data_IF_982103833025
#
_entry.id   IF_982103833025
#
_cell.length_a   1.000
_cell.length_b   1.000
_cell.length_c   1.000
_cell.angle_alpha   90.00
_cell.angle_beta   90.00
_cell.angle_gamma   90.00
#
_symmetry.space_group_name_H-M   'P 1'
#
loop_
_entity.id
_entity.type
_entity.pdbx_description
1 polymer ?
#
# COMPACT_ATOMS: atom_id res chain seq x y z
N UNK A 1 6.74 -85.18 9.90
CA UNK A 1 7.78 -84.20 9.69
C UNK A 1 7.22 -83.16 8.57
N UNK A 2 7.74 -81.92 9.54
CA UNK A 2 6.58 -80.73 8.83
C UNK A 2 8.01 -80.00 8.33
N UNK A 3 8.21 -79.52 7.36
CA UNK A 3 9.23 -78.92 6.99
C UNK A 3 8.47 -77.31 7.26
N UNK A 4 9.41 -76.48 8.10
CA UNK A 4 8.77 -75.08 8.13
C UNK A 4 9.59 -74.30 7.31
N UNK A 5 9.14 -73.74 5.66
CA UNK A 5 9.93 -72.89 5.32
C UNK A 5 9.84 -71.11 5.68
N UNK A 6 10.89 -70.68 6.19
CA UNK A 6 11.22 -69.38 6.80
C UNK A 6 11.52 -69.04 5.67
N UNK A 7 10.43 -67.59 5.33
CA UNK A 7 10.15 -66.81 4.06
C UNK A 7 10.78 -65.53 4.81
N UNK A 8 12.03 -65.06 4.06
CA UNK A 8 12.94 -63.74 4.65
C UNK A 8 12.07 -62.99 3.77
N UNK A 9 11.08 -61.99 4.07
CA UNK A 9 10.93 -60.41 3.33
C UNK A 9 11.43 -59.62 3.61
N UNK A 10 12.61 -59.20 2.39
CA UNK A 10 13.47 -58.47 2.35
C UNK A 10 12.59 -57.10 2.06
N UNK A 11 12.21 -56.39 3.23
CA UNK A 11 11.57 -54.61 3.10
C UNK A 11 12.57 -53.91 2.60
N UNK A 12 12.64 -54.09 1.33
CA UNK A 12 13.71 -52.84 0.96
C UNK A 12 13.07 -51.70 1.77
N UNK A 13 13.36 -50.57 2.35
CA UNK A 13 13.88 -49.28 2.57
C UNK A 13 14.07 -48.43 1.60
N UNK A 14 13.02 -47.96 0.60
CA UNK A 14 12.98 -47.39 -0.86
C UNK A 14 13.45 -45.80 0.27
N UNK A 15 14.68 -45.45 0.85
CA UNK A 15 14.79 -43.80 1.08
C UNK A 15 14.35 -43.06 -0.07
N UNK A 16 13.85 -42.70 -0.42
CA UNK A 16 12.96 -41.82 -1.41
C UNK A 16 13.86 -40.44 -0.74
N UNK A 17 15.42 -40.22 -1.48
CA UNK A 17 16.18 -39.08 -1.14
C UNK A 17 14.94 -37.74 -1.76
N UNK A 18 14.30 -37.46 -1.44
CA UNK A 18 13.76 -35.90 -1.37
C UNK A 18 14.82 -35.10 -1.57
N UNK A 19 15.39 -34.36 -3.06
CA UNK A 19 16.02 -34.13 -3.53
C UNK A 19 15.03 -32.85 -3.83
N UNK A 20 15.43 -32.04 -2.70
CA UNK A 20 14.38 -30.39 -2.29
C UNK A 20 15.02 -29.63 -4.11
N UNK A 21 14.18 -29.63 -4.75
CA UNK A 21 14.90 -28.72 -5.82
C UNK A 21 15.47 -27.80 -5.38
N UNK A 22 16.51 -27.37 -6.20
CA UNK A 22 17.55 -26.78 -6.10
C UNK A 22 17.61 -25.70 -7.64
N UNK A 23 18.00 -24.48 -7.36
CA UNK A 23 18.77 -23.90 -8.58
C UNK A 23 20.58 -23.62 -8.73
N UNK A 24 21.08 -22.84 -9.39
CA UNK A 24 22.36 -23.22 -9.31
C UNK A 24 22.79 -21.92 -10.23
N UNK A 25 24.13 -21.37 -9.44
CA UNK A 25 24.44 -20.11 -9.57
C UNK A 25 25.94 -20.19 -10.18
N UNK A 26 26.51 -20.48 -11.20
CA UNK A 26 27.69 -20.64 -11.53
C UNK A 26 28.52 -19.46 -12.68
N UNK A 27 29.75 -20.08 -12.98
CA UNK A 27 30.80 -19.04 -14.00
C UNK A 27 32.18 -18.71 -13.49
N UNK A 28 32.60 -17.13 -13.72
CA UNK A 28 34.07 -17.47 -13.29
C UNK A 28 34.25 -15.43 -13.35
N UNK A 29 34.81 -15.36 -11.99
CA UNK A 29 35.45 -14.11 -11.92
C UNK A 29 36.39 -14.33 -11.26
N UNK A 30 37.24 -13.47 -12.50
CA UNK A 30 38.67 -13.13 -12.50
C UNK A 30 38.83 -11.76 -11.63
N UNK A 31 40.83 -11.90 -11.16
CA UNK A 31 40.88 -11.36 -10.23
C UNK A 31 40.59 -11.03 -8.84
N UNK A 32 39.76 -12.03 -8.34
CA UNK A 32 39.24 -12.12 -7.19
C UNK A 32 39.25 -13.79 -6.59
N UNK A 33 40.92 -14.17 -7.71
CA UNK A 33 41.03 -15.65 -6.97
C UNK A 33 41.05 -15.68 -5.23
N UNK A 34 40.78 -16.60 -5.03
CA UNK A 34 40.68 -17.49 -3.20
C UNK A 34 39.88 -15.63 -2.40
N UNK A 35 39.69 -15.38 -3.28
CA UNK A 35 38.56 -14.48 -2.06
C UNK A 35 37.31 -15.50 -1.82
N UNK A 36 35.64 -14.68 -0.97
CA UNK A 36 35.11 -15.51 -0.96
C UNK A 36 33.32 -14.77 -1.34
N UNK A 37 33.50 -15.84 -2.34
CA UNK A 37 31.98 -15.73 -3.05
C UNK A 37 30.49 -15.78 -2.24
N UNK A 38 29.76 -14.94 -1.98
CA UNK A 38 28.72 -15.23 -1.23
C UNK A 38 27.35 -14.94 -2.08
N UNK A 39 26.89 -15.93 -2.45
CA UNK A 39 25.15 -15.99 -2.95
C UNK A 39 24.24 -15.33 -1.51
N UNK A 40 23.59 -14.83 -1.70
CA UNK A 40 22.38 -13.91 -0.60
C UNK A 40 21.42 -13.51 -0.91
N UNK A 41 20.40 -14.37 -0.90
CA UNK A 41 19.22 -13.73 -1.16
C UNK A 41 18.56 -12.07 0.03
N UNK A 42 18.17 -11.36 -1.10
CA UNK A 42 17.75 -9.66 -1.16
C UNK A 42 16.16 -9.64 -0.23
N UNK A 43 15.86 -10.61 0.71
CA UNK A 43 14.37 -10.13 1.17
C UNK A 43 14.00 -8.54 1.56
N UNK A 44 12.80 -8.78 1.72
CA UNK A 44 12.44 -6.99 1.70
C UNK A 44 13.11 -6.16 3.16
N UNK A 45 13.05 -7.26 3.99
CA UNK A 45 13.70 -6.36 5.57
C UNK A 45 15.26 -7.06 5.58
N UNK A 46 15.64 -8.24 5.22
CA UNK A 46 16.91 -8.55 5.64
C UNK A 46 17.48 -9.11 4.56
N UNK A 47 18.26 -9.53 4.33
CA UNK A 47 19.74 -10.74 3.39
C UNK A 47 19.96 -11.44 3.80
N UNK A 48 19.90 -12.59 3.87
CA UNK A 48 20.55 -13.60 4.31
C UNK A 48 21.49 -14.85 3.43
N UNK A 49 22.82 -14.58 3.36
CA UNK A 49 23.61 -16.12 2.57
C UNK A 49 22.94 -16.82 2.86
N UNK A 50 22.92 -17.38 1.87
CA UNK A 50 22.57 -18.77 0.91
C UNK A 50 23.71 -19.67 0.83
N UNK A 51 24.85 -19.88 0.38
CA UNK A 51 25.64 -20.57 -0.24
C UNK A 51 26.87 -19.22 -0.06
N UNK A 52 28.31 -19.74 -0.57
CA UNK A 52 29.31 -19.51 -0.22
C UNK A 52 30.23 -20.31 -0.90
N UNK A 53 31.43 -19.72 -1.03
CA UNK A 53 32.39 -20.21 -1.61
C UNK A 53 34.10 -19.78 -1.82
N UNK A 54 35.21 -20.19 -1.67
CA UNK A 54 36.20 -19.51 -2.04
C UNK A 54 36.19 -19.53 -3.48
N UNK A 55 36.69 -18.61 -4.31
CA UNK A 55 37.12 -18.95 -6.19
C UNK A 55 37.83 -19.60 -6.06
N UNK A 56 37.82 -20.45 -7.35
CA UNK A 56 39.31 -21.25 -7.81
C UNK A 56 39.77 -20.42 -8.37
N UNK A 57 41.05 -20.61 -8.68
CA UNK A 57 42.58 -20.45 -9.02
C UNK A 57 42.41 -19.70 -10.45
N UNK A 58 41.29 -20.19 -11.07
CA UNK A 58 40.39 -19.69 -12.60
C UNK A 58 39.56 -18.45 -12.33
N UNK A 59 39.11 -18.78 -11.24
CA UNK A 59 38.05 -17.72 -10.90
C UNK A 59 36.34 -18.42 -10.94
N UNK A 60 36.64 -19.69 -11.00
CA UNK A 60 35.49 -20.29 -11.42
C UNK A 60 34.45 -20.62 -9.84
N UNK A 61 33.91 -20.94 -10.16
CA UNK A 61 32.52 -20.66 -8.79
C UNK A 61 31.19 -21.79 -9.34
N UNK A 62 30.44 -22.61 -8.62
CA UNK A 62 29.17 -23.03 -8.40
C UNK A 62 28.71 -22.79 -7.09
N UNK A 63 27.83 -22.16 -6.75
CA UNK A 63 26.78 -22.47 -5.35
C UNK A 63 25.37 -22.40 -6.39
N UNK A 64 24.67 -23.11 -4.98
CA UNK A 64 23.71 -23.77 -5.27
C UNK A 64 22.33 -23.00 -3.85
N UNK A 65 20.99 -23.01 -4.62
CA UNK A 65 20.12 -22.67 -3.16
C UNK A 65 19.00 -23.50 -3.31
N UNK A 66 17.61 -23.51 -2.32
CA UNK A 66 16.75 -24.02 -2.53
C UNK A 66 15.82 -23.26 -3.43
N UNK A 67 15.29 -23.86 -4.36
CA UNK A 67 14.38 -23.48 -5.47
C UNK A 67 13.12 -22.11 -4.79
N UNK A 68 13.19 -21.17 -4.73
CA UNK A 68 12.39 -20.07 -4.21
C UNK A 68 10.70 -20.43 -5.03
N UNK A 69 9.58 -20.55 -3.86
CA UNK A 69 8.22 -20.56 -4.15
C UNK A 69 7.90 -19.30 -4.98
N UNK A 70 8.00 -18.17 -5.11
CA UNK A 70 8.05 -17.12 -6.18
C UNK A 70 9.90 -16.63 -6.87
N UNK A 71 9.45 -16.12 -8.00
CA UNK A 71 10.62 -15.41 -8.41
C UNK A 71 11.59 -13.97 -7.41
N UNK A 72 12.52 -14.35 -7.08
CA UNK A 72 13.08 -13.17 -6.06
C UNK A 72 14.86 -13.00 -6.34
N UNK A 73 15.27 -11.54 -5.41
CA UNK A 73 16.12 -10.78 -5.67
C UNK A 73 17.02 -11.72 -5.37
N UNK A 74 18.71 -11.87 -5.98
CA UNK A 74 19.77 -12.24 -5.13
C UNK A 74 21.00 -11.43 -5.29
N UNK A 75 21.86 -11.66 -4.78
CA UNK A 75 23.48 -10.76 -4.91
C UNK A 75 24.46 -12.04 -4.70
N UNK A 76 25.24 -12.12 -6.11
CA UNK A 76 26.39 -12.04 -5.76
C UNK A 76 27.54 -11.35 -5.09
N UNK A 77 28.17 -11.45 -4.31
CA UNK A 77 28.69 -10.28 -3.43
C UNK A 77 30.65 -10.84 -3.12
N UNK A 78 31.30 -9.77 -3.20
CA UNK A 78 32.67 -10.26 -2.83
C UNK A 78 33.14 -8.75 -2.25
N UNK A 79 33.08 -9.16 -1.00
CA UNK A 79 33.40 -7.71 0.32
C UNK A 79 32.45 -6.65 -0.41
N UNK A 80 32.38 -5.39 -1.05
CA UNK A 80 31.26 -4.38 -1.09
C UNK A 80 30.78 -4.63 -2.25
N UNK A 81 31.26 -5.47 -3.45
CA UNK A 81 31.01 -5.65 -4.70
C UNK A 81 29.94 -6.27 -4.88
N UNK A 82 29.22 -6.43 -5.65
CA UNK A 82 27.76 -6.92 -5.68
C UNK A 82 27.20 -7.06 -7.20
N UNK A 83 27.05 -8.42 -7.79
CA UNK A 83 26.00 -8.02 -8.77
C UNK A 83 24.92 -8.86 -8.24
N UNK A 84 23.09 -7.97 -9.14
CA UNK A 84 21.92 -8.28 -8.57
C UNK A 84 21.47 -9.32 -9.78
N UNK A 85 20.72 -10.30 -9.32
CA UNK A 85 20.49 -11.55 -10.31
C UNK A 85 18.55 -12.10 -9.81
N UNK A 86 17.91 -12.36 -10.62
CA UNK A 86 16.24 -12.87 -10.23
C UNK A 86 16.66 -14.53 -10.52
N UNK A 87 15.94 -14.87 -9.47
CA UNK A 87 16.23 -16.40 -9.43
C UNK A 87 14.65 -16.86 -9.78
N UNK A 88 14.53 -17.60 -10.61
CA UNK A 88 12.93 -18.36 -10.71
C UNK A 88 13.04 -19.50 -10.71
N UNK A 89 12.09 -20.62 -10.15
CA UNK A 89 12.30 -21.90 -9.61
C UNK A 89 13.88 -22.55 -9.87
N UNK A 90 14.33 -23.28 -10.62
CA UNK A 90 15.04 -24.38 -10.71
C UNK A 90 16.13 -23.52 -11.83
N UNK A 91 16.06 -22.27 -12.39
CA UNK A 91 17.41 -21.19 -12.92
C UNK A 91 18.37 -22.64 -12.78
N UNK A 92 19.35 -22.28 -14.07
CA UNK A 92 20.73 -22.51 -13.77
C UNK A 92 21.35 -21.02 -14.62
N UNK A 93 21.80 -20.04 -13.42
CA UNK A 93 22.34 -18.71 -14.16
C UNK A 93 23.80 -19.07 -14.17
N UNK A 94 24.55 -18.13 -15.12
CA UNK A 94 25.40 -18.11 -15.17
C UNK A 94 26.48 -16.74 -15.19
N UNK A 95 27.36 -16.30 -14.32
CA UNK A 95 27.89 -14.93 -14.73
C UNK A 95 29.28 -14.88 -15.18
N UNK A 96 29.40 -14.58 -15.74
CA UNK A 96 31.29 -14.57 -16.61
C UNK A 96 31.46 -13.15 -16.21
N UNK A 97 32.87 -12.15 -15.06
CA UNK A 97 32.74 -11.16 -15.05
C UNK A 97 34.06 -11.22 -14.70
N UNK A 98 34.48 -9.86 -14.54
CA UNK A 98 35.60 -9.33 -13.83
C UNK A 98 35.66 -8.99 -12.43
N UNK A 99 36.43 -8.53 -10.92
CA UNK A 99 36.02 -7.88 -9.84
C UNK A 99 35.81 -6.43 -10.23
N UNK A 100 36.55 -6.03 -10.95
CA UNK A 100 36.34 -4.49 -11.07
C UNK A 100 35.08 -4.02 -12.05
N UNK A 101 34.48 -5.32 -12.87
CA UNK A 101 33.49 -5.20 -13.52
C UNK A 101 31.88 -5.95 -12.52
N UNK A 102 32.18 -6.42 -11.78
CA UNK A 102 31.15 -7.22 -10.94
C UNK A 102 30.17 -6.37 -10.72
N UNK A 103 29.89 -4.87 -9.97
CA UNK A 103 29.31 -4.10 -10.07
C UNK A 103 28.29 -3.47 -11.53
N UNK A 104 29.01 -3.57 -12.54
CA UNK A 104 29.30 -2.43 -13.98
C UNK A 104 28.83 -3.29 -15.01
N UNK A 105 28.90 -4.45 -15.47
CA UNK A 105 28.84 -4.82 -16.49
C UNK A 105 28.85 -6.47 -16.06
N UNK A 106 27.46 -7.01 -16.14
CA UNK A 106 26.82 -8.09 -15.46
C UNK A 106 26.13 -8.60 -16.79
N UNK A 107 27.03 -9.75 -17.31
CA UNK A 107 26.94 -11.02 -18.51
C UNK A 107 26.59 -12.22 -17.76
N UNK A 108 24.62 -12.02 -17.92
CA UNK A 108 23.95 -13.06 -17.53
C UNK A 108 23.67 -13.84 -18.67
N UNK A 109 23.57 -15.17 -18.23
CA UNK A 109 22.97 -16.38 -18.93
C UNK A 109 22.32 -17.27 -17.99
N UNK A 110 20.95 -17.95 -18.88
CA UNK A 110 20.56 -18.77 -17.84
C UNK A 110 18.91 -18.33 -17.53
N UNK A 111 19.18 -16.74 -16.89
CA UNK A 111 18.21 -15.94 -16.56
C UNK A 111 17.75 -14.45 -17.03
N UNK A 112 16.69 -14.74 -18.15
CA UNK A 112 15.92 -13.27 -18.79
C UNK A 112 15.64 -12.19 -17.69
N UNK A 113 14.90 -12.52 -17.05
CA UNK A 113 15.05 -11.62 -15.72
C UNK A 113 16.65 -10.68 -15.36
N UNK A 114 16.78 -11.50 -14.88
CA UNK A 114 19.16 -11.32 -14.71
C UNK A 114 19.33 -10.39 -15.36
N UNK A 115 18.88 -10.86 -16.52
CA UNK A 115 19.59 -9.98 -18.05
C UNK A 115 19.10 -8.76 -18.37
N UNK A 116 17.74 -8.27 -17.93
CA UNK A 116 17.08 -6.94 -17.84
C UNK A 116 16.99 -6.43 -16.85
N UNK A 117 17.44 -7.13 -15.45
CA UNK A 117 18.21 -5.81 -14.46
C UNK A 117 19.10 -5.61 -14.50
N UNK A 118 20.01 -6.24 -15.19
CA UNK A 118 21.27 -5.90 -15.34
C UNK A 118 21.48 -4.64 -16.40
N UNK A 119 20.36 -4.86 -17.40
CA UNK A 119 20.35 -3.64 -18.73
C UNK A 119 19.90 -2.45 -17.96
N UNK A 120 18.72 -2.82 -16.83
CA UNK A 120 18.21 -1.35 -16.15
C UNK A 120 19.24 -0.85 -15.57
N UNK A 121 19.74 -1.66 -14.59
CA UNK A 121 21.31 -0.64 -14.11
C UNK A 121 22.32 -0.15 -14.70
N UNK A 122 22.29 -0.87 -15.78
CA UNK A 122 23.62 -0.21 -16.98
C UNK A 122 22.79 1.33 -17.11
N UNK A 123 21.36 0.56 -17.88
CA UNK A 123 20.96 2.58 -18.18
C UNK A 123 20.80 3.76 -17.26
N UNK A 124 20.68 3.00 -16.01
CA UNK A 124 20.34 3.99 -14.36
C UNK A 124 21.75 4.98 -14.55
N UNK A 125 22.99 4.06 -14.89
CA UNK A 125 24.14 4.36 -14.45
C UNK A 125 24.92 5.18 -15.92
N UNK A 126 24.47 5.00 -17.05
CA UNK A 126 25.06 5.49 -17.91
C UNK A 126 24.12 6.77 -18.88
N UNK A 127 22.71 6.35 -18.65
CA UNK A 127 22.11 7.72 -19.05
C UNK A 127 21.80 8.90 -18.12
N UNK A 128 21.16 9.78 -18.77
CA UNK A 128 20.39 10.86 -17.93
C UNK A 128 18.98 10.37 -17.50
N UNK A 129 18.49 10.72 -16.24
CA UNK A 129 17.37 9.74 -15.63
C UNK A 129 16.10 9.87 -16.69
N UNK A 130 16.13 10.70 -17.37
CA UNK A 130 14.69 10.89 -18.06
C UNK A 130 14.99 9.97 -19.39
N UNK A 131 15.96 9.71 -20.02
CA UNK A 131 16.12 8.80 -20.72
C UNK A 131 16.37 7.28 -20.17
N UNK A 132 16.57 7.38 -18.50
CA UNK A 132 16.73 5.78 -18.41
C UNK A 132 15.18 5.53 -17.75
N UNK A 133 14.76 6.67 -17.40
CA UNK A 133 12.86 6.31 -16.78
C UNK A 133 12.17 6.14 -18.37
N UNK A 134 12.77 6.40 -19.44
CA UNK A 134 11.87 6.02 -20.95
C UNK A 134 12.01 4.63 -20.52
N UNK A 135 13.13 4.36 -20.70
CA UNK A 135 13.32 2.81 -21.04
C UNK A 135 13.09 1.99 -19.94
N UNK A 136 13.01 2.34 -18.36
CA UNK A 136 12.26 1.60 -17.63
C UNK A 136 10.98 1.79 -17.88
N UNK A 137 10.13 2.03 -18.25
CA UNK A 137 8.71 2.46 -18.81
C UNK A 137 8.35 1.32 -19.97
N UNK A 138 9.44 0.93 -21.01
CA UNK A 138 9.41 0.14 -21.87
C UNK A 138 9.32 -1.31 -21.24
N UNK A 139 9.80 -1.55 -20.18
CA UNK A 139 10.55 -2.67 -19.59
C UNK A 139 9.23 -2.92 -18.37
N UNK A 140 8.43 -2.36 -18.03
CA UNK A 140 7.71 -1.97 -17.27
C UNK A 140 6.41 -2.60 -17.82
N UNK A 141 5.85 -2.27 -19.21
CA UNK A 141 5.37 -2.06 -19.75
C UNK A 141 5.43 -3.67 -20.41
N UNK A 142 6.26 -3.79 -21.04
CA UNK A 142 6.71 -5.19 -21.32
C UNK A 142 6.42 -6.25 -20.91
N UNK A 143 6.81 -6.30 -19.49
CA UNK A 143 6.60 -7.27 -18.07
C UNK A 143 5.91 -6.97 -17.12
N UNK A 144 5.05 -6.13 -17.26
CA UNK A 144 4.12 -6.08 -15.33
C UNK A 144 4.40 -6.66 -14.52
N UNK A 145 4.20 -8.09 -14.66
CA UNK A 145 4.15 -9.35 -13.72
C UNK A 145 5.34 -9.62 -12.84
N UNK A 146 6.16 -9.15 -13.73
CA UNK A 146 8.09 -10.36 -13.52
C UNK A 146 8.65 -9.38 -12.42
N UNK A 147 9.73 -9.37 -11.70
CA UNK A 147 10.30 -8.72 -10.73
C UNK A 147 11.11 -8.22 -11.64
N UNK A 148 11.48 -7.95 -12.49
CA UNK A 148 12.10 -6.55 -13.52
C UNK A 148 11.30 -5.43 -13.61
N UNK A 149 10.01 -5.73 -13.88
CA UNK A 149 9.20 -4.63 -13.58
C UNK A 149 8.87 -4.19 -12.08
N UNK A 150 9.04 -4.69 -10.90
CA UNK A 150 9.08 -4.36 -9.70
C UNK A 150 10.01 -3.76 -9.40
N UNK A 151 11.43 -3.66 -9.51
CA UNK A 151 13.01 -3.62 -9.67
C UNK A 151 12.93 -2.06 -10.08
N UNK A 152 12.16 -1.96 -11.23
CA UNK A 152 12.55 -1.03 -12.43
C UNK A 152 11.64 0.20 -11.35
N UNK A 153 10.84 0.29 -11.20
CA UNK A 153 9.47 1.12 -10.01
C UNK A 153 10.38 1.39 -8.88
N UNK A 154 10.84 0.83 -8.32
CA UNK A 154 12.31 1.35 -6.93
C UNK A 154 13.08 1.89 -7.04
N UNK A 155 13.80 1.61 -8.70
CA UNK A 155 15.40 2.92 -8.74
C UNK A 155 15.38 4.10 -8.71
N UNK A 156 16.25 4.08 -7.91
CA UNK A 156 16.67 5.46 -7.70
C UNK A 156 18.17 6.29 -8.15
N UNK A 157 18.32 7.52 -8.69
CA UNK A 157 19.62 7.75 -8.94
C UNK A 157 20.24 8.80 -7.68
N UNK A 158 21.17 8.89 -7.44
CA UNK A 158 21.46 9.82 -5.78
C UNK A 158 20.40 10.12 -4.93
N UNK A 159 19.46 9.14 -4.71
CA UNK A 159 18.51 9.76 -3.58
C UNK A 159 17.00 10.09 -4.28
N UNK A 160 17.20 10.53 -5.60
CA UNK A 160 16.09 10.83 -6.45
C UNK A 160 15.36 9.52 -7.23
N UNK A 161 14.19 9.33 -6.66
CA UNK A 161 13.56 8.04 -7.09
C UNK A 161 13.14 8.40 -8.65
N UNK A 162 13.38 6.85 -9.36
CA UNK A 162 13.09 7.32 -10.57
C UNK A 162 11.92 7.27 -11.06
N UNK A 163 10.84 7.15 -10.41
CA UNK A 163 9.20 7.07 -10.36
C UNK A 163 8.99 7.44 -8.99
N UNK A 164 7.86 8.66 -8.84
CA UNK A 164 7.69 9.31 -7.64
C UNK A 164 6.23 8.53 -7.69
N UNK A 165 6.01 8.05 -6.70
CA UNK A 165 4.63 6.89 -5.99
C UNK A 165 4.11 7.87 -6.15
N UNK A 166 3.71 8.85 -5.21
CA UNK A 166 2.48 9.98 -4.27
C UNK A 166 2.55 10.77 -6.30
N UNK A 167 3.24 11.29 -7.26
CA UNK A 167 2.75 11.86 -8.77
C UNK A 167 2.13 11.21 -9.11
N UNK A 168 0.64 11.51 -9.33
CA UNK A 168 -0.74 11.09 -10.44
C UNK A 168 0.27 10.26 -11.83
N UNK A 169 0.88 11.02 -12.69
CA UNK A 169 1.35 10.74 -14.16
C UNK A 169 2.84 9.46 -13.45
N UNK A 170 3.14 9.23 -12.86
CA UNK A 170 4.50 8.58 -12.77
C UNK A 170 3.62 6.72 -11.68
N UNK A 171 2.59 7.28 -10.55
CA UNK A 171 2.05 6.37 -10.05
C UNK A 171 1.44 5.14 -10.92
N UNK A 172 1.26 5.57 -12.10
CA UNK A 172 0.58 4.88 -12.90
C UNK A 172 1.23 3.19 -12.95
N UNK A 173 2.68 3.38 -13.34
CA UNK A 173 3.84 2.53 -13.43
C UNK A 173 3.65 1.34 -12.35
N UNK A 174 3.10 1.97 -10.83
CA UNK A 174 3.20 1.08 -9.68
C UNK A 174 2.35 0.42 -9.68
N UNK A 175 0.82 1.13 -10.08
CA UNK A 175 -0.47 0.30 -10.34
C UNK A 175 -0.50 -0.46 -11.21
N UNK A 176 0.23 -0.05 -12.50
CA UNK A 176 0.64 -1.58 -13.47
C UNK A 176 0.96 -2.93 -12.65
N UNK A 177 2.17 -2.37 -12.39
CA UNK A 177 3.06 -3.68 -11.64
C UNK A 177 2.14 -3.89 -10.12
N UNK A 178 1.83 -3.26 -9.33
CA UNK A 178 0.72 -4.02 -8.20
C UNK A 178 -0.29 -5.01 -8.58
N UNK A 179 -1.07 -4.37 -9.94
CA UNK A 179 -2.20 -5.35 -9.96
C UNK A 179 -1.73 -5.96 -11.00
N UNK A 180 -0.47 -6.33 -11.66
CA UNK A 180 -0.12 -7.76 -11.85
C UNK A 180 0.35 -8.44 -11.65
N UNK A 181 1.11 -8.09 -10.18
CA UNK A 181 1.54 -8.99 -9.74
C UNK A 181 0.52 -9.90 -8.68
N UNK A 182 -0.33 -8.69 -8.08
CA UNK A 182 -1.63 -9.18 -7.40
C UNK A 182 -2.08 -10.54 -8.21
N UNK A 183 -2.67 -10.22 -9.36
CA UNK A 183 -3.61 -11.53 -10.38
C UNK A 183 -2.56 -12.69 -10.16
N UNK A 184 -0.98 -12.88 -10.62
CA UNK A 184 0.04 -14.02 -10.61
C UNK A 184 0.78 -14.53 -9.26
N UNK A 185 0.52 -13.37 -8.30
CA UNK A 185 1.65 -13.80 -6.92
C UNK A 185 0.89 -13.27 -5.99
N UNK A 186 -0.46 -13.47 -5.85
CA UNK A 186 -1.38 -12.65 -4.86
C UNK A 186 -0.64 -12.90 -3.35
N UNK A 187 0.09 -13.90 -3.07
CA UNK A 187 0.34 -14.35 -1.68
C UNK A 187 1.88 -13.78 -1.65
N UNK A 188 2.68 -13.42 -2.50
CA UNK A 188 3.81 -12.76 -1.95
C UNK A 188 3.97 -11.48 -1.53
N UNK A 189 5.12 -11.97 -0.27
CA UNK A 189 5.11 -10.84 0.41
C UNK A 189 5.54 -9.40 -0.25
N UNK A 190 6.25 -9.11 -1.24
CA UNK A 190 6.65 -8.13 -2.24
C UNK A 190 5.43 -7.78 -3.35
N UNK A 191 4.35 -8.60 -3.17
CA UNK A 191 3.11 -8.17 -4.23
C UNK A 191 2.15 -7.27 -3.08
N UNK A 192 1.87 -8.03 -2.02
CA UNK A 192 1.16 -7.41 -0.49
C UNK A 192 1.91 -6.30 -0.21
N UNK A 193 2.86 -5.59 0.12
CA UNK A 193 3.52 -4.80 0.28
C UNK A 193 3.57 -3.32 -0.53
N UNK A 194 3.89 -3.97 -2.01
CA UNK A 194 3.72 -3.40 -3.08
C UNK A 194 1.79 -2.61 -3.34
N UNK A 195 1.49 -3.60 -3.31
CA UNK A 195 -0.08 -3.62 -3.62
C UNK A 195 -0.55 -2.58 -2.50
N UNK A 196 -0.67 -2.64 -1.30
CA UNK A 196 -1.20 -1.65 0.08
C UNK A 196 -0.08 -0.39 -0.28
N UNK A 197 0.78 0.09 -0.65
CA UNK A 197 1.16 0.91 -1.16
C UNK A 197 0.83 1.93 -1.87
N UNK A 198 0.25 1.24 -2.75
CA UNK A 198 -0.12 1.91 -3.89
C UNK A 198 -1.90 2.32 -3.42
N UNK A 199 -2.19 1.36 -3.00
CA UNK A 199 -3.57 2.03 -2.49
C UNK A 199 -3.50 3.18 -1.78
N UNK A 200 -2.57 3.41 -0.54
CA UNK A 200 -2.62 4.46 0.23
C UNK A 200 -2.35 5.79 -0.01
N UNK A 201 -1.03 5.62 -1.22
CA UNK A 201 -1.12 6.86 -2.26
C UNK A 201 -2.22 7.24 -2.73
N UNK A 202 -3.11 6.45 -3.78
CA UNK A 202 -4.04 6.86 -3.96
C UNK A 202 -5.67 7.28 -3.02
N UNK A 203 -5.55 6.44 -1.64
CA UNK A 203 -6.50 7.28 -0.72
C UNK A 203 -5.63 8.63 -0.30
N UNK A 204 -4.78 8.93 -0.05
CA UNK A 204 -3.95 9.78 0.41
C UNK A 204 -4.58 11.12 -0.94
N UNK A 205 -4.07 10.83 -1.85
CA UNK A 205 -4.32 11.92 -3.50
C UNK A 205 -6.08 12.03 -2.84
N UNK A 206 -6.95 11.08 -2.91
CA UNK A 206 -8.66 11.41 -3.21
C UNK A 206 -8.80 12.01 -2.42
N UNK A 207 -8.19 11.99 -0.73
CA UNK A 207 -8.41 12.65 0.22
C UNK A 207 -8.06 14.17 -0.04
N UNK A 208 -6.47 14.90 -0.31
CA UNK A 208 -5.95 15.69 -1.00
C UNK A 208 -6.90 16.87 -1.56
N UNK A 209 -7.45 15.79 -2.73
CA UNK A 209 -8.79 16.45 -3.92
C UNK A 209 -9.90 16.88 -2.99
N UNK A 210 -10.38 15.79 -2.63
CA UNK A 210 -11.43 16.48 -1.78
C UNK A 210 -11.15 17.94 -0.48
N UNK A 211 -10.35 17.93 0.14
CA UNK A 211 -10.06 18.60 0.98
C UNK A 211 -9.86 19.97 -0.16
N UNK A 212 -9.68 20.37 -1.13
CA UNK A 212 -8.91 21.13 -2.29
C UNK A 212 -10.42 21.36 -2.72
N UNK A 213 -11.28 20.90 -2.83
CA UNK A 213 -13.20 20.68 -3.49
C UNK A 213 -13.63 21.70 -2.52
N UNK A 214 -13.11 20.91 -1.19
CA UNK A 214 -14.07 21.65 -0.38
C UNK A 214 -13.62 23.14 0.11
N UNK A 215 -12.18 23.17 0.20
CA UNK A 215 -12.08 24.93 -0.23
C UNK A 215 -11.94 25.53 -0.63
N UNK A 216 -12.05 24.82 -2.12
CA UNK A 216 -12.87 25.95 -3.10
C UNK A 216 -14.62 26.30 -2.90
N UNK A 217 -15.15 25.17 -2.60
CA UNK A 217 -16.41 25.47 -1.94
C UNK A 217 -16.72 26.16 -0.95
N UNK A 218 -16.04 26.65 -0.23
CA UNK A 218 -16.27 27.46 0.55
C UNK A 218 -16.21 28.56 0.11
N UNK A 219 -14.37 28.71 -0.26
CA UNK A 219 -14.66 30.26 -0.84
C UNK A 219 -15.18 30.66 -1.89
N UNK A 220 -16.06 29.64 -2.39
CA UNK A 220 -17.34 30.64 -3.92
C UNK A 220 -18.02 30.48 -2.75
N UNK A 221 -18.44 29.83 -1.97
CA UNK A 221 -19.90 29.67 -1.23
C UNK A 221 -20.00 30.93 0.14
N UNK A 222 -19.34 32.07 -0.53
CA UNK A 222 -19.29 33.36 0.80
C UNK A 222 -20.91 34.16 0.71
N UNK A 223 -21.82 33.05 0.35
CA UNK A 223 -23.70 33.91 0.02
C UNK A 223 -24.14 32.44 0.47
N UNK A 224 -24.15 31.45 0.61
CA UNK A 224 -24.87 30.30 0.10
C UNK A 224 -25.05 29.41 1.39
N UNK A 225 -26.11 29.68 2.58
CA UNK A 225 -26.42 28.86 3.65
C UNK A 225 -27.08 27.49 2.87
N UNK A 226 -25.86 26.17 2.48
CA UNK A 226 -26.28 25.50 2.20
C UNK A 226 -27.61 24.83 3.39
N UNK A 227 -29.28 24.35 3.25
CA UNK A 227 -30.21 24.53 4.29
C UNK A 227 -30.25 23.21 3.89
N UNK A 228 -30.31 22.08 5.49
CA UNK A 228 -31.13 20.35 5.09
C UNK A 228 -32.20 20.77 5.64
N UNK A 229 -32.89 20.29 5.43
CA UNK A 229 -34.77 20.08 6.09
C UNK A 229 -35.00 18.79 5.87
N UNK A 230 -35.14 17.66 7.23
CA UNK A 230 -35.04 16.00 7.02
C UNK A 230 -36.21 15.57 8.41
N UNK A 231 -36.56 14.96 8.34
CA UNK A 231 -37.30 14.61 9.50
C UNK A 231 -36.97 14.16 10.88
N UNK A 232 -37.30 14.11 11.96
CA UNK A 232 -36.70 13.54 13.46
C UNK A 232 -37.24 12.43 13.52
N UNK A 233 -37.16 11.76 14.98
CA UNK A 233 -37.72 10.64 15.14
C UNK A 233 -39.43 10.35 15.55
N UNK A 234 -39.92 12.04 15.80
CA UNK A 234 -41.02 11.92 15.70
C UNK A 234 -41.86 12.42 14.35
N UNK A 235 -41.13 12.59 13.42
CA UNK A 235 -41.77 13.16 11.70
C UNK A 235 -41.86 14.47 11.96
N UNK A 236 -41.64 15.11 12.56
CA UNK A 236 -41.42 16.70 12.50
C UNK A 236 -40.11 16.97 11.46
N UNK A 237 -40.67 18.19 10.41
CA UNK A 237 -38.99 18.58 9.98
C UNK A 237 -38.28 19.33 10.52
N UNK A 238 -37.38 19.03 10.89
CA UNK A 238 -36.22 19.67 11.21
C UNK A 238 -35.39 20.59 10.24
N UNK A 239 -35.08 22.22 10.57
CA UNK A 239 -34.09 22.58 9.82
C UNK A 239 -32.97 22.96 10.25
N UNK A 240 -31.74 22.55 9.10
CA UNK A 240 -30.67 23.17 9.56
C UNK A 240 -30.16 24.50 9.89
N UNK A 241 -30.91 25.36 8.86
CA UNK A 241 -31.28 26.99 9.52
C UNK A 241 -31.66 27.43 10.64
N UNK A 242 -32.50 26.89 11.36
CA UNK A 242 -33.16 26.74 12.90
C UNK A 242 -31.86 27.25 13.83
N UNK A 243 -30.99 26.38 14.11
CA UNK A 243 -29.33 26.71 14.38
C UNK A 243 -28.76 27.67 13.98
N UNK A 244 -29.22 28.56 13.29
CA UNK A 244 -28.35 29.51 12.58
C UNK A 244 -28.04 30.83 13.98
N UNK A 245 -26.81 31.29 14.26
CA UNK A 245 -26.68 32.58 15.03
C UNK A 245 -25.85 31.26 16.39
N UNK A 246 -25.76 30.09 16.45
CA UNK A 246 -24.61 29.24 16.92
C UNK A 246 -23.80 28.33 16.23
N UNK A 247 -22.44 27.92 16.67
CA UNK A 247 -21.80 27.00 15.97
C UNK A 247 -22.51 26.27 15.84
N UNK A 248 -22.19 25.67 14.60
CA UNK A 248 -22.88 24.44 14.28
C UNK A 248 -21.79 23.25 13.91
N UNK A 249 -22.23 21.94 14.55
CA UNK A 249 -21.35 20.46 14.13
C UNK A 249 -22.52 19.74 13.63
N UNK A 250 -22.24 19.70 12.24
CA UNK A 250 -23.18 19.25 11.37
C UNK A 250 -22.83 17.72 11.07
N UNK A 251 -23.32 16.71 11.48
CA UNK A 251 -22.92 15.35 11.46
C UNK A 251 -23.84 14.38 10.46
N UNK A 252 -22.52 13.60 9.72
CA UNK A 252 -23.08 12.70 8.79
C UNK A 252 -22.48 11.42 9.08
N UNK A 253 -23.53 10.53 9.78
CA UNK A 253 -23.02 9.43 10.43
C UNK A 253 -24.24 7.90 10.19
N UNK A 254 -24.06 6.83 10.59
CA UNK A 254 -24.60 5.83 10.93
C UNK A 254 -24.12 5.24 11.70
N UNK A 255 -26.14 4.52 12.78
CA UNK A 255 -25.36 3.74 13.30
C UNK A 255 -24.66 2.18 13.64
N UNK A 256 -24.82 1.89 12.41
CA UNK A 256 -23.74 0.52 11.56
C UNK A 256 -22.05 0.76 11.87
N UNK A 257 -21.60 1.88 11.91
CA UNK A 257 -20.29 2.47 12.18
C UNK A 257 -19.81 1.32 12.82
N UNK A 258 -18.78 1.10 13.11
CA UNK A 258 -17.66 -0.09 13.76
C UNK A 258 -17.29 0.41 14.83
N UNK A 259 -17.15 1.73 14.80
CA UNK A 259 -17.38 2.51 16.59
C UNK A 259 -18.40 3.40 16.99
N UNK A 260 -19.45 3.23 16.59
CA UNK A 260 -20.27 4.08 16.75
C UNK A 260 -20.97 4.35 17.96
N UNK A 261 -20.76 3.35 19.15
CA UNK A 261 -20.73 3.97 20.76
C UNK A 261 -19.52 4.92 21.07
N UNK A 262 -18.35 4.89 20.91
CA UNK A 262 -17.73 5.61 21.16
C UNK A 262 -17.22 6.67 20.57
N UNK A 263 -17.99 6.97 18.81
CA UNK A 263 -18.31 8.16 18.22
C UNK A 263 -19.44 9.03 18.94
N UNK A 264 -20.39 8.48 19.29
CA UNK A 264 -21.35 9.02 20.13
C UNK A 264 -21.52 9.79 21.82
N UNK A 265 -20.40 9.15 22.51
CA UNK A 265 -19.77 9.41 23.42
C UNK A 265 -18.88 10.73 23.30
N UNK A 266 -17.95 10.63 22.66
CA UNK A 266 -17.51 11.85 22.35
C UNK A 266 -18.11 13.41 21.75
N UNK A 267 -19.10 13.39 20.97
CA UNK A 267 -20.23 14.09 20.36
C UNK A 267 -20.78 14.52 22.29
N UNK A 268 -21.24 13.56 22.61
CA UNK A 268 -21.98 13.82 24.05
C UNK A 268 -20.87 14.28 24.77
N UNK A 269 -19.63 14.32 24.83
CA UNK A 269 -18.34 14.97 25.47
C UNK A 269 -18.68 16.98 25.24
N UNK A 270 -18.55 16.73 23.42
CA UNK A 270 -18.53 18.35 22.95
C UNK A 270 -19.52 18.90 23.28
N UNK A 271 -21.17 18.47 23.48
CA UNK A 271 -22.03 18.98 23.59
C UNK A 271 -22.28 19.30 25.41
N UNK A 272 -21.50 18.84 26.16
CA UNK A 272 -22.11 18.76 27.40
C UNK A 272 -20.81 19.61 27.68
N UNK A 273 -19.79 20.42 27.43
CA UNK A 273 -18.89 20.95 27.52
C UNK A 273 -19.18 22.16 26.36
N UNK A 274 -19.62 22.35 25.49
CA UNK A 274 -19.71 23.65 24.56
C UNK A 274 -21.50 24.06 24.67
N UNK A 275 -22.10 23.18 24.39
CA UNK A 275 -24.04 23.55 24.27
C UNK A 275 -24.26 24.64 24.79
N UNK A 276 -23.71 25.30 26.07
CA UNK A 276 -24.16 26.48 26.87
C UNK A 276 -23.04 27.43 26.43
N UNK A 277 -22.41 27.07 25.27
CA UNK A 277 -21.25 28.06 24.86
C UNK A 277 -21.44 28.50 23.79
N UNK A 278 -22.65 27.70 23.30
CA UNK A 278 -23.20 28.53 21.94
C UNK A 278 -23.09 27.58 20.84
N UNK A 279 -22.24 25.90 20.82
CA UNK A 279 -22.43 24.86 20.22
C UNK A 279 -24.07 24.10 19.96
N UNK A 280 -24.37 24.16 18.77
CA UNK A 280 -25.18 23.07 18.69
C UNK A 280 -24.89 22.02 17.49
N UNK A 281 -25.52 20.65 17.80
CA UNK A 281 -25.29 19.39 17.33
C UNK A 281 -26.09 19.07 16.20
N UNK A 282 -26.22 19.04 14.89
CA UNK A 282 -27.17 18.43 13.83
C UNK A 282 -26.73 17.38 13.25
N UNK A 283 -27.00 16.15 13.43
CA UNK A 283 -26.98 15.04 12.90
C UNK A 283 -27.64 14.35 11.80
N UNK A 284 -27.01 13.71 11.11
CA UNK A 284 -27.60 13.13 9.68
C UNK A 284 -27.70 11.90 9.53
N UNK A 285 -28.40 11.25 9.95
CA UNK A 285 -28.63 9.70 9.74
C UNK A 285 -28.44 9.10 8.26
N UNK A 286 -27.66 8.34 7.62
CA UNK A 286 -27.95 7.71 6.58
C UNK A 286 -28.15 6.18 6.46
N UNK A 287 -28.38 5.98 7.81
CA UNK A 287 -29.31 4.41 8.38
C UNK A 287 -30.31 3.86 6.79
N UNK A 288 -30.03 2.89 6.44
CA UNK A 288 -31.12 2.55 5.54
C UNK A 288 -32.46 1.96 6.22
N UNK A 289 -31.77 1.60 7.19
CA UNK A 289 -33.10 0.97 8.34
C UNK A 289 -33.62 2.38 9.47
N UNK A 290 -34.52 2.39 8.97
CA UNK A 290 -34.78 3.32 9.98
C UNK A 290 -35.38 2.99 11.78
N UNK A 291 -35.51 1.31 12.18
CA UNK A 291 -35.35 1.45 13.26
C UNK A 291 -34.19 1.33 13.87
N UNK A 292 -32.80 1.11 13.16
CA UNK A 292 -31.63 1.11 13.76
C UNK A 292 -31.23 2.31 14.79
N UNK A 293 -31.78 3.21 13.55
CA UNK A 293 -31.61 4.59 13.69
C UNK A 293 -32.30 5.37 14.72
N UNK A 294 -33.66 4.80 15.36
CA UNK A 294 -34.63 4.99 15.93
C UNK A 294 -34.04 5.03 17.13
N UNK A 295 -33.55 3.62 17.27
CA UNK A 295 -32.72 3.27 18.77
C UNK A 295 -31.71 3.71 19.51
N UNK A 296 -30.84 4.31 18.46
CA UNK A 296 -29.84 4.47 18.53
C UNK A 296 -29.57 6.05 19.08
N UNK A 297 -30.52 7.25 18.23
CA UNK A 297 -30.83 8.50 18.70
C UNK A 297 -31.40 8.98 19.86
N UNK A 298 -32.39 7.93 20.12
CA UNK A 298 -33.54 8.06 21.44
C UNK A 298 -32.88 8.99 22.16
N UNK A 299 -31.96 9.15 22.75
CA UNK A 299 -31.33 9.60 24.27
C UNK A 299 -30.21 10.17 24.02
N UNK A 300 -30.55 11.15 22.50
CA UNK A 300 -29.48 12.14 22.18
C UNK A 300 -30.10 13.23 22.68
N UNK A 301 -29.29 14.21 23.02
CA UNK A 301 -29.83 15.43 23.51
C UNK A 301 -29.95 17.10 22.18
N UNK A 302 -29.39 16.12 21.62
CA UNK A 302 -29.25 17.55 19.92
C UNK A 302 -30.04 16.78 18.69
N UNK A 303 -30.22 17.72 18.05
CA UNK A 303 -31.17 17.34 16.57
C UNK A 303 -30.53 16.42 15.81
N UNK A 304 -31.30 14.89 15.56
CA UNK A 304 -31.02 14.05 14.94
C UNK A 304 -31.92 13.55 13.67
N UNK A 305 -31.86 13.71 12.70
CA UNK A 305 -32.39 13.38 11.77
C UNK A 305 -31.84 12.39 10.58
N UNK A 306 -32.76 12.17 9.91
CA UNK A 306 -32.58 10.83 8.90
C UNK A 306 -32.84 11.00 7.45
N UNK A 307 -31.93 10.90 6.21
CA UNK A 307 -32.13 11.08 4.90
C UNK A 307 -32.46 9.37 4.70
N UNK A 308 -33.46 9.79 3.58
CA UNK A 308 -34.04 8.67 2.60
C UNK A 308 -33.26 8.96 1.18
N UNK A 309 -32.53 9.87 1.33
CA UNK A 309 -32.16 10.05 -0.49
C UNK A 309 -30.86 10.47 -0.07
N UNK A 310 -29.61 10.87 -1.21
CA UNK A 310 -28.67 11.18 -1.48
C UNK A 310 -28.32 12.71 -1.73
N UNK A 311 -29.87 13.32 -1.53
CA UNK A 311 -29.20 14.86 -1.66
C UNK A 311 -28.50 15.68 -0.88
N UNK A 312 -28.59 15.41 0.59
CA UNK A 312 -27.80 16.04 1.69
C UNK A 312 -26.49 15.72 1.59
N UNK A 313 -26.07 14.51 0.85
CA UNK A 313 -25.14 13.78 1.03
C UNK A 313 -24.07 14.33 -0.42
N UNK A 314 -24.90 14.62 -1.38
CA UNK A 314 -24.42 15.33 -2.62
C UNK A 314 -24.12 16.65 -2.57
N UNK A 315 -25.15 17.73 -1.67
CA UNK A 315 -24.66 18.82 -1.33
C UNK A 315 -23.96 19.22 -0.23
N UNK A 316 -23.55 18.03 0.33
CA UNK A 316 -22.33 18.60 1.08
C UNK A 316 -21.15 17.63 0.58
N UNK A 317 -21.18 16.75 -0.34
CA UNK A 317 -19.60 16.25 -0.73
C UNK A 317 -19.41 14.98 0.09
N UNK A 318 -20.23 14.49 0.93
CA UNK A 318 -20.19 13.35 1.64
C UNK A 318 -20.22 11.63 1.01
N UNK A 319 -19.15 11.44 0.77
CA UNK A 319 -18.44 10.00 0.24
C UNK A 319 -18.42 8.88 0.99
N UNK A 320 -18.21 9.36 2.47
CA UNK A 320 -18.11 8.39 3.48
C UNK A 320 -18.41 8.91 4.60
N UNK A 321 -19.26 7.62 5.65
CA UNK A 321 -19.22 8.15 7.07
C UNK A 321 -18.38 7.88 8.06
N UNK A 322 -18.10 8.17 9.56
CA UNK A 322 -18.43 9.56 9.68
C UNK A 322 -17.84 10.84 8.97
N UNK A 323 -18.74 11.94 8.36
CA UNK A 323 -18.07 13.00 8.28
C UNK A 323 -18.75 14.03 8.59
N UNK A 324 -18.05 15.10 9.47
CA UNK A 324 -18.11 16.00 10.18
C UNK A 324 -18.38 17.32 9.68
N UNK A 325 -19.05 18.32 9.76
CA UNK A 325 -18.73 20.01 9.16
C UNK A 325 -18.72 20.92 10.33
N UNK A 326 -17.68 21.76 10.92
CA UNK A 326 -17.87 22.74 11.46
C UNK A 326 -18.50 24.08 11.21
N UNK A 327 -19.73 24.74 11.46
CA UNK A 327 -20.19 25.63 10.51
C UNK A 327 -19.94 26.93 11.81
N UNK A 328 -19.80 27.93 11.54
CA UNK A 328 -20.10 29.09 12.05
C UNK A 328 -21.16 29.87 12.64
N UNK A 329 -21.65 30.81 13.31
CA UNK A 329 -22.79 31.73 13.78
C UNK A 329 -23.15 32.39 12.24
N UNK A 330 -23.09 31.83 11.57
CA UNK A 330 -23.34 32.81 9.85
C UNK A 330 -24.24 31.56 9.09
N UNK A 331 -23.75 30.22 9.66
CA UNK A 331 -23.56 28.78 8.96
C UNK A 331 -22.88 28.54 7.68
N UNK A 332 -21.56 29.53 7.65
CA UNK A 332 -20.50 29.24 6.92
C UNK A 332 -20.20 28.24 7.47
N UNK A 333 -18.96 26.99 6.18
CA UNK A 333 -18.54 25.43 6.93
C UNK A 333 -17.02 26.42 7.14
N UNK A 334 -16.54 25.99 8.23
CA UNK A 334 -15.36 26.47 8.56
C UNK A 334 -14.31 25.23 8.52
N UNK A 335 -14.55 24.05 8.31
CA UNK A 335 -13.76 22.62 8.44
C UNK A 335 -14.93 21.78 7.95
N UNK A 336 -13.69 20.59 7.65
CA UNK A 336 -14.28 19.15 7.41
C UNK A 336 -13.83 18.35 8.45
N UNK A 337 -14.08 17.11 8.77
CA UNK A 337 -13.57 15.90 9.62
C UNK A 337 -13.91 15.05 9.27
N UNK A 338 -13.47 13.81 9.52
CA UNK A 338 -13.25 12.24 9.62
C UNK A 338 -13.23 11.74 10.92
N UNK A 339 -13.95 12.36 11.75
CA UNK A 339 -14.07 11.70 13.52
C UNK A 339 -13.18 12.16 13.85
N UNK A 340 -11.77 13.13 13.70
CA UNK A 340 -11.16 13.49 14.71
C UNK A 340 -11.17 14.62 15.50
N UNK A 341 -12.02 14.44 16.68
CA UNK A 341 -12.71 14.66 18.03
C UNK A 341 -11.36 15.99 18.28
N UNK A 342 -10.00 15.70 18.43
CA UNK A 342 -9.20 16.95 19.20
C UNK A 342 -9.36 17.98 17.88
N UNK A 343 -9.26 17.76 16.77
CA UNK A 343 -8.66 18.89 16.01
C UNK A 343 -10.11 19.15 15.79
N UNK A 344 -11.54 18.83 16.22
CA UNK A 344 -12.66 19.74 16.05
C UNK A 344 -12.99 20.24 17.24
N UNK A 345 -12.51 19.81 18.17
CA UNK A 345 -12.38 21.00 19.64
C UNK A 345 -11.68 22.27 19.47
N UNK A 346 -9.90 21.68 18.97
CA UNK A 346 -9.29 23.35 18.93
C UNK A 346 -9.84 23.95 18.04
N UNK A 347 -10.55 23.79 16.76
CA UNK A 347 -11.21 24.73 15.61
C UNK A 347 -12.28 25.08 16.52
N UNK A 348 -13.52 24.38 16.95
CA UNK A 348 -14.88 24.75 17.40
C UNK A 348 -13.92 26.00 18.78
N UNK A 349 -13.12 26.05 19.36
CA UNK A 349 -12.72 27.15 20.52
C UNK A 349 -12.45 28.04 20.05
N UNK A 350 -12.39 28.28 18.84
CA UNK A 350 -12.09 29.28 17.97
C UNK A 350 -13.34 30.38 17.54
N UNK A 351 -14.15 29.21 17.18
CA UNK A 351 -15.55 29.77 16.75
C UNK A 351 -16.14 30.71 17.69
N UNK A 352 -16.15 29.78 19.18
CA UNK A 352 -16.82 30.22 20.22
C UNK A 352 -16.63 31.31 20.86
#
# INVERSE_FOLDING_TARGET
MKRIGILISILALLTACRHNPQFEVTGTITGAEGETLYLEHTALMQTDIIDSCVLNADGSYALRGAAPEYPDFYRLRIGQRYAVLVIDSLDHVTLHTTLDSLPVTEQFTGSEQSVMVAQLRNSLRSRPIDEHRQFAQQMIMAHPQSMVAYYAVFQSKQGVPVFDMYEPQQRKYYQVVATSMHVWMPDYVRTTVLYTQVLDAMNAERKAQNDMMMRQYIEESESAFLDIALPNIYGDTCLLSEHRGKVILLDFSSSQMEQGNAYVLALRELDNKYHKKGLDIYSVSVDPVKLYWEDWVRNLPWTCVRTETTTPLVTYNVGSVPTLFLLDRKGQVQGRYDGNFEQIEKDLKRLL
#
